data_IF_492332108580
#
_entry.id   IF_492332108580
#
_cell.length_a   1.000
_cell.length_b   1.000
_cell.length_c   1.000
_cell.angle_alpha   90.00
_cell.angle_beta   90.00
_cell.angle_gamma   90.00
#
_symmetry.space_group_name_H-M   'P 1'
#
loop_
_entity.id
_entity.type
_entity.pdbx_description
1 polymer ?
#
# COMPACT_ATOMS: atom_id res chain seq x y z
N UNK A 1 -31.06 1.78 -18.32
CA UNK A 1 -29.95 1.13 -17.64
C UNK A 1 -31.55 -0.07 -17.40
N UNK A 2 -33.03 -0.22 -17.54
CA UNK A 2 -33.88 -0.81 -16.42
C UNK A 2 -33.65 -2.65 -16.61
N UNK A 3 -33.15 -3.05 -17.31
CA UNK A 3 -32.55 -4.62 -17.29
C UNK A 3 -31.05 -5.30 -16.80
N UNK A 4 -30.40 -3.59 -16.04
CA UNK A 4 -28.96 -4.25 -15.39
C UNK A 4 -28.70 -5.07 -14.40
N UNK A 5 -28.55 -5.93 -14.13
CA UNK A 5 -28.41 -7.16 -13.06
C UNK A 5 -27.50 -7.26 -11.80
N UNK A 6 -26.35 -7.49 -12.48
CA UNK A 6 -25.21 -7.24 -11.63
C UNK A 6 -24.51 -5.46 -12.34
N UNK A 7 -23.60 -4.91 -10.96
CA UNK A 7 -23.02 -3.78 -11.34
C UNK A 7 -21.46 -4.21 -10.48
N UNK A 8 -20.42 -3.76 -10.78
CA UNK A 8 -19.16 -3.78 -10.42
C UNK A 8 -18.57 -2.10 -10.36
N UNK A 9 -18.36 -1.63 -9.49
CA UNK A 9 -19.00 0.11 -9.34
C UNK A 9 -16.78 0.58 -7.98
N UNK A 10 -16.28 1.35 -9.11
CA UNK A 10 -14.92 1.61 -8.83
C UNK A 10 -14.91 3.11 -8.52
N UNK A 11 -15.16 4.10 -7.26
CA UNK A 11 -15.27 4.96 -7.50
C UNK A 11 -13.23 5.74 -6.59
N UNK A 12 -13.17 6.37 -6.85
CA UNK A 12 -12.10 7.31 -5.81
C UNK A 12 -12.56 8.86 -6.15
N UNK A 13 -12.82 9.32 -5.45
CA UNK A 13 -12.79 10.57 -5.39
C UNK A 13 -12.63 11.88 -4.06
N UNK A 14 -12.50 12.99 -4.75
CA UNK A 14 -12.44 14.31 -3.69
C UNK A 14 -13.74 14.76 -3.89
N UNK A 15 -14.25 14.45 -2.22
CA UNK A 15 -15.93 15.10 -1.94
C UNK A 15 -15.47 16.63 -1.13
N UNK A 16 -16.61 17.38 -1.98
CA UNK A 16 -16.72 18.75 -1.02
C UNK A 16 -17.26 18.17 0.22
N UNK A 17 -17.09 17.98 1.34
CA UNK A 17 -17.34 18.12 2.67
C UNK A 17 -18.30 16.50 3.42
N UNK A 18 -18.40 15.68 2.60
CA UNK A 18 -19.42 14.48 3.27
C UNK A 18 -18.43 13.46 1.84
N UNK A 19 -18.43 12.32 3.12
CA UNK A 19 -18.23 10.90 2.39
C UNK A 19 -19.38 9.92 1.75
N UNK A 20 -19.43 9.62 0.65
CA UNK A 20 -20.15 8.26 0.41
C UNK A 20 -20.60 7.39 1.43
N UNK A 21 -22.38 7.43 1.29
CA UNK A 21 -22.46 6.41 2.26
C UNK A 21 -23.25 5.46 1.56
N UNK A 22 -24.16 4.94 2.24
CA UNK A 22 -25.22 4.13 1.77
C UNK A 22 -25.99 4.20 1.64
N UNK A 23 -26.89 5.28 2.20
CA UNK A 23 -28.24 6.36 1.71
C UNK A 23 -27.58 7.22 0.06
N UNK A 24 -26.43 7.87 -0.53
CA UNK A 24 -26.16 7.87 -1.31
C UNK A 24 -26.14 7.19 -2.31
N UNK A 25 -25.43 6.10 -1.94
CA UNK A 25 -25.72 5.04 -3.34
C UNK A 25 -27.15 4.53 -3.29
N UNK A 26 -28.11 4.38 -2.07
CA UNK A 26 -29.26 3.59 -2.66
C UNK A 26 -30.07 4.59 -3.50
N UNK A 27 -29.84 5.73 -3.05
CA UNK A 27 -30.77 7.31 -3.39
C UNK A 27 -30.47 7.46 -5.20
N UNK A 28 -28.77 7.73 -5.26
CA UNK A 28 -28.24 7.76 -6.35
C UNK A 28 -27.98 6.15 -7.30
N UNK A 29 -28.13 5.08 -7.56
CA UNK A 29 -28.11 4.20 -7.87
C UNK A 29 -29.16 3.09 -7.91
N UNK A 30 -29.16 2.62 -6.53
CA UNK A 30 -30.31 1.65 -6.18
C UNK A 30 -31.47 1.53 -6.50
N UNK A 31 -32.13 2.47 -6.40
CA UNK A 31 -33.35 3.35 -6.68
C UNK A 31 -33.71 2.97 -7.72
N UNK A 32 -32.89 3.98 -9.09
CA UNK A 32 -33.01 3.60 -10.43
C UNK A 32 -32.61 2.13 -10.86
N UNK A 33 -32.70 1.08 -10.15
CA UNK A 33 -31.51 -0.05 -11.17
C UNK A 33 -32.92 -1.23 -10.35
N UNK A 34 -33.92 -1.26 -10.35
CA UNK A 34 -34.57 -2.34 -9.56
C UNK A 34 -34.89 -3.76 -9.78
N UNK A 35 -33.96 -4.06 -10.79
CA UNK A 35 -33.08 -5.37 -11.42
C UNK A 35 -31.87 -5.68 -10.71
N UNK A 36 -30.99 -4.49 -10.38
CA UNK A 36 -29.91 -4.72 -9.55
C UNK A 36 -29.95 -5.84 -8.46
N UNK A 37 -29.45 -7.34 -8.59
CA UNK A 37 -30.03 -7.63 -7.28
C UNK A 37 -28.24 -8.34 -7.36
N UNK A 38 -27.42 -7.84 -7.77
CA UNK A 38 -25.57 -8.24 -7.93
C UNK A 38 -24.90 -6.49 -7.50
N UNK A 39 -24.64 -6.26 -6.52
CA UNK A 39 -23.92 -5.20 -6.41
C UNK A 39 -22.58 -4.75 -5.51
N UNK A 40 -21.37 -4.76 -6.28
CA UNK A 40 -20.29 -5.11 -5.38
C UNK A 40 -20.35 -3.81 -5.54
N UNK A 41 -19.30 -2.60 -5.04
CA UNK A 41 -17.98 -1.84 -5.12
C UNK A 41 -16.80 -1.33 -4.20
N UNK A 42 -15.83 -0.60 -4.86
CA UNK A 42 -14.78 -0.27 -3.86
C UNK A 42 -15.20 1.28 -3.94
N UNK A 43 -15.17 2.18 -2.88
CA UNK A 43 -15.21 3.24 -3.01
C UNK A 43 -14.02 4.20 -2.03
N UNK A 44 -13.16 4.71 -2.47
CA UNK A 44 -12.08 5.78 -1.91
C UNK A 44 -12.99 6.95 -2.41
N UNK A 45 -13.19 7.98 -0.83
CA UNK A 45 -13.41 9.44 -0.84
C UNK A 45 -12.30 9.62 0.28
N UNK A 46 -12.29 11.11 -0.26
CA UNK A 46 -11.30 11.78 0.64
C UNK A 46 -12.16 13.07 0.70
N UNK A 47 -12.18 13.96 1.86
CA UNK A 47 -12.26 15.45 2.27
C UNK A 47 -11.74 16.09 2.99
N UNK A 48 -11.27 17.45 2.55
CA UNK A 48 -9.96 18.39 2.79
C UNK A 48 -11.15 18.89 4.41
N UNK A 49 -9.96 18.89 5.90
CA UNK A 49 -10.47 19.33 7.10
C UNK A 49 -10.78 20.91 7.10
N UNK A 50 -9.98 21.66 5.85
CA UNK A 50 -10.73 22.98 5.37
C UNK A 50 -11.97 23.14 5.39
N UNK A 51 -12.77 22.24 5.35
CA UNK A 51 -14.63 22.06 4.50
C UNK A 51 -15.12 21.50 5.48
N UNK A 52 -14.39 21.18 6.90
CA UNK A 52 -15.78 21.07 8.28
C UNK A 52 -15.33 20.70 9.27
N UNK A 53 -16.17 20.90 10.71
CA UNK A 53 -15.85 20.55 11.83
C UNK A 53 -16.40 19.61 12.58
N UNK A 54 -17.11 18.51 11.66
CA UNK A 54 -17.49 17.41 12.23
C UNK A 54 -17.69 16.44 11.71
N UNK A 55 -16.61 15.70 12.08
CA UNK A 55 -16.55 14.09 11.07
C UNK A 55 -17.36 12.93 11.85
N UNK A 56 -18.15 12.48 10.56
CA UNK A 56 -19.51 11.18 11.01
C UNK A 56 -18.58 9.82 11.25
N UNK A 57 -18.80 9.57 13.08
CA UNK A 57 -17.79 8.10 13.46
C UNK A 57 -18.22 7.55 12.38
N UNK A 58 -17.17 6.50 12.43
CA UNK A 58 -17.14 4.89 11.44
C UNK A 58 -18.68 4.63 11.57
N UNK A 59 -18.89 4.30 13.32
CA UNK A 59 -20.23 3.67 13.13
C UNK A 59 -21.71 4.70 12.18
N UNK A 60 -21.88 5.46 12.54
CA UNK A 60 -22.80 6.05 11.70
C UNK A 60 -22.99 5.78 10.59
N UNK A 61 -21.95 5.64 9.84
CA UNK A 61 -21.78 5.41 8.55
C UNK A 61 -21.95 3.68 7.88
N UNK A 62 -21.22 2.80 9.01
CA UNK A 62 -21.32 1.58 8.43
C UNK A 62 -23.24 1.42 8.52
N UNK A 63 -23.88 1.81 9.03
CA UNK A 63 -25.30 1.77 9.14
C UNK A 63 -25.81 2.14 8.28
N UNK A 64 -25.60 2.79 7.83
CA UNK A 64 -25.82 3.45 6.13
C UNK A 64 -25.97 1.87 5.08
N UNK A 65 -25.25 1.41 5.25
CA UNK A 65 -25.48 -0.24 4.54
C UNK A 65 -25.95 -1.04 5.10
N UNK A 66 -26.81 -1.16 5.90
CA UNK A 66 -27.58 -2.34 6.58
C UNK A 66 -28.23 -3.02 5.96
N UNK A 67 -29.11 -2.37 4.47
CA UNK A 67 -29.56 -2.67 3.34
C UNK A 67 -29.37 -3.26 2.72
N UNK A 68 -27.91 -3.22 2.59
CA UNK A 68 -26.86 -4.25 1.19
C UNK A 68 -26.81 -5.84 1.55
N UNK A 69 -27.74 -6.12 1.81
CA UNK A 69 -27.90 -7.48 2.00
C UNK A 69 -26.57 -8.87 1.26
N UNK A 70 -26.28 -8.35 0.03
CA UNK A 70 -25.78 -9.19 -0.99
C UNK A 70 -24.30 -9.54 -0.25
N UNK A 71 -23.04 -8.50 0.33
CA UNK A 71 -22.22 -8.61 0.57
C UNK A 71 -21.96 -7.92 2.33
N UNK A 72 -21.38 -8.43 2.89
CA UNK A 72 -20.50 -7.83 4.02
C UNK A 72 -19.64 -6.49 3.52
N UNK A 73 -20.30 -5.37 4.12
CA UNK A 73 -19.60 -3.95 3.71
C UNK A 73 -18.19 -3.66 4.71
N UNK A 74 -17.09 -3.47 4.41
CA UNK A 74 -16.29 -2.93 5.33
C UNK A 74 -15.73 -1.89 4.62
N UNK A 75 -15.53 -0.85 6.30
CA UNK A 75 -15.40 0.52 6.20
C UNK A 75 -14.39 0.62 7.03
N UNK A 76 -12.81 1.77 6.76
CA UNK A 76 -12.24 1.95 7.25
C UNK A 76 -12.16 3.68 6.94
N UNK A 77 -12.37 4.12 8.29
CA UNK A 77 -11.26 6.17 8.00
C UNK A 77 -10.11 6.28 8.39
N UNK A 78 -9.29 7.03 7.46
CA UNK A 78 -7.86 7.37 8.17
C UNK A 78 -8.31 8.80 8.13
N UNK A 79 -7.34 9.30 9.02
CA UNK A 79 -7.55 11.29 9.52
C UNK A 79 -5.75 11.00 9.26
N UNK A 80 -5.43 12.21 8.29
CA UNK A 80 -4.23 12.38 8.26
C UNK A 80 -4.41 14.23 8.41
N UNK A 81 -3.17 14.30 9.64
CA UNK A 81 -3.98 15.34 10.55
C UNK A 81 -2.57 16.68 9.89
N UNK A 82 -1.54 16.15 9.60
CA UNK A 82 -0.33 16.47 8.86
C UNK A 82 -0.75 17.51 7.78
N UNK A 83 -1.48 16.78 6.49
CA UNK A 83 -2.32 17.48 5.42
C UNK A 83 -3.17 17.67 5.26
N UNK A 84 -3.83 17.38 6.48
CA UNK A 84 -5.51 18.31 6.22
C UNK A 84 -6.47 17.72 5.98
N UNK A 85 -6.35 16.49 5.74
CA UNK A 85 -7.66 15.82 5.02
C UNK A 85 -7.86 14.32 5.89
N UNK A 86 -9.12 13.70 5.73
CA UNK A 86 -9.67 12.26 5.67
C UNK A 86 -9.91 11.70 4.58
N UNK A 87 -9.40 10.42 4.49
CA UNK A 87 -9.54 9.59 3.28
C UNK A 87 -10.56 8.43 3.86
N UNK A 88 -11.44 8.11 3.31
CA UNK A 88 -12.96 6.94 3.54
C UNK A 88 -12.61 5.90 2.70
N UNK A 89 -12.34 4.19 2.86
CA UNK A 89 -12.26 3.20 2.23
C UNK A 89 -13.58 2.65 2.43
N UNK A 90 -14.37 2.52 1.83
CA UNK A 90 -15.33 1.71 1.71
C UNK A 90 -15.73 0.38 0.31
N UNK A 91 -16.06 -1.10 0.79
CA UNK A 91 -15.83 -1.77 -0.27
C UNK A 91 -16.53 -3.38 0.45
N UNK A 92 -17.41 -3.96 -0.69
CA UNK A 92 -17.70 -5.05 -0.67
C UNK A 92 -16.99 -6.26 -0.53
N UNK A 93 -16.80 -7.14 0.28
CA UNK A 93 -16.31 -8.60 0.64
C UNK A 93 -16.83 -9.66 0.31
N UNK A 94 -16.14 -10.59 -0.49
CA UNK A 94 -14.81 -10.39 -0.72
C UNK A 94 -14.44 -9.20 -1.58
N UNK A 95 -13.05 -8.60 -1.75
CA UNK A 95 -12.68 -7.71 -2.16
C UNK A 95 -12.32 -8.22 -3.74
N UNK A 96 -12.51 -7.50 -5.09
CA UNK A 96 -12.86 -7.96 -6.24
C UNK A 96 -11.65 -7.48 -6.92
N UNK A 97 -10.97 -6.14 -6.66
CA UNK A 97 -9.92 -5.17 -7.63
C UNK A 97 -8.79 -5.85 -7.34
N UNK A 98 -7.69 -5.49 -8.18
CA UNK A 98 -6.82 -6.00 -8.51
C UNK A 98 -5.89 -4.85 -7.37
N UNK A 99 -6.16 -3.72 -7.40
CA UNK A 99 -5.14 -2.85 -6.78
C UNK A 99 -6.06 -2.61 -5.34
N UNK A 100 -5.27 -2.28 -4.35
CA UNK A 100 -5.03 -1.82 -3.03
C UNK A 100 -4.63 -0.29 -3.22
N UNK A 101 -5.22 0.64 -2.86
CA UNK A 101 -4.26 1.77 -2.81
C UNK A 101 -4.31 2.36 -0.98
N UNK A 102 -3.16 3.42 -1.38
CA UNK A 102 -3.51 4.19 0.35
C UNK A 102 -3.78 3.25 1.92
N UNK A 103 -3.29 2.08 1.69
CA UNK A 103 -3.39 1.06 3.39
C UNK A 103 -2.74 1.89 3.78
N UNK A 104 -3.11 2.31 5.67
CA UNK A 104 -2.78 2.71 6.76
C UNK A 104 -2.41 2.20 7.84
N UNK A 105 -1.80 2.38 8.64
CA UNK A 105 -1.65 1.30 10.25
C UNK A 105 -3.25 1.24 10.72
N UNK A 106 -4.23 1.71 10.13
CA UNK A 106 -5.26 1.46 11.02
C UNK A 106 -5.63 -0.25 10.07
N UNK A 107 -4.97 -0.28 9.24
CA UNK A 107 -5.75 -2.15 8.34
C UNK A 107 -5.29 -2.73 9.34
N UNK A 108 -6.81 -3.64 9.11
CA UNK A 108 -7.02 -4.88 10.04
C UNK A 108 -6.54 -5.97 10.08
N UNK A 109 -6.19 -6.20 8.02
CA UNK A 109 -6.16 -7.18 8.03
C UNK A 109 -6.89 -7.88 7.13
N UNK A 110 -6.97 -9.32 6.54
CA UNK A 110 -8.17 -9.77 6.23
C UNK A 110 -7.43 -10.67 4.37
N UNK A 111 -8.35 -11.13 4.13
CA UNK A 111 -7.48 -12.35 2.68
C UNK A 111 -8.40 -11.38 1.85
N UNK A 112 -7.18 -10.85 0.30
CA UNK A 112 -7.80 -10.48 -0.37
C UNK A 112 -6.76 -11.04 -1.96
N UNK A 113 -7.41 -12.34 -2.03
CA UNK A 113 -6.99 -13.32 -3.67
C UNK A 113 -6.98 -12.68 -4.66
N UNK A 114 -7.31 -11.59 -4.91
CA UNK A 114 -7.65 -10.61 -6.45
C UNK A 114 -6.90 -9.44 -6.40
N UNK A 115 -6.58 -9.10 -5.15
CA UNK A 115 -5.48 -7.65 -5.11
C UNK A 115 -3.76 -8.79 -5.79
N UNK A 116 -3.25 -7.62 -6.56
CA UNK A 116 -2.22 -7.81 -7.04
C UNK A 116 -1.07 -6.78 -6.71
N UNK A 117 -1.65 -5.26 -6.88
CA UNK A 117 -1.44 -4.52 -6.55
C UNK A 117 -1.55 -3.79 -5.17
N UNK A 118 -0.61 -2.67 -4.23
CA UNK A 118 -0.75 -2.13 -3.27
C UNK A 118 0.25 -0.93 -3.32
N UNK A 119 -0.55 -0.05 -2.42
CA UNK A 119 0.56 0.98 -2.52
C UNK A 119 -0.16 1.06 -0.22
N UNK A 120 1.24 1.63 0.45
CA UNK A 120 1.24 2.19 1.47
C UNK A 120 1.41 3.31 1.59
N UNK A 121 0.43 3.98 2.52
CA UNK A 121 0.73 5.46 2.96
C UNK A 121 -0.20 5.47 4.36
N UNK A 122 0.88 6.51 5.10
CA UNK A 122 0.14 6.58 6.64
C UNK A 122 1.18 8.39 6.88
N UNK A 123 1.11 8.85 7.67
CA UNK A 123 1.72 9.91 8.46
C UNK A 123 2.23 9.79 9.42
N UNK A 124 2.04 8.72 9.77
CA UNK A 124 3.02 7.71 11.16
C UNK A 124 3.72 6.88 10.42
N UNK A 125 4.86 6.52 11.04
CA UNK A 125 5.74 5.03 11.09
C UNK A 125 4.74 3.70 11.05
N UNK A 126 5.63 2.91 9.78
CA UNK A 126 5.45 1.90 9.81
C UNK A 126 6.30 1.00 10.97
N UNK A 127 5.65 0.03 11.64
CA UNK A 127 6.31 -1.21 12.11
C UNK A 127 6.41 -2.54 11.82
N UNK A 128 7.14 -3.38 12.05
CA UNK A 128 7.74 -4.47 11.23
C UNK A 128 6.35 -5.23 11.50
N UNK A 129 5.54 -5.17 12.21
CA UNK A 129 4.09 -6.32 12.12
C UNK A 129 2.88 -5.57 10.84
N UNK A 130 3.04 -4.49 11.14
CA UNK A 130 2.48 -3.67 9.88
C UNK A 130 2.77 -4.80 8.32
N UNK A 131 4.15 -4.62 8.03
CA UNK A 131 4.43 -5.32 6.74
C UNK A 131 3.86 -6.83 6.95
N UNK A 132 3.91 -7.26 8.15
CA UNK A 132 3.65 -8.78 8.19
C UNK A 132 2.51 -8.70 8.25
N UNK A 133 1.35 -7.78 8.25
CA UNK A 133 -0.11 -8.26 8.17
C UNK A 133 -0.16 -8.05 6.65
N UNK A 134 0.42 -6.96 6.27
CA UNK A 134 0.10 -6.72 4.46
C UNK A 134 0.79 -8.16 4.11
N UNK A 135 1.98 -8.94 4.02
CA UNK A 135 2.23 -10.13 3.76
C UNK A 135 1.55 -10.87 3.41
N UNK A 136 0.81 -11.14 5.07
CA UNK A 136 -0.17 -12.69 5.02
C UNK A 136 -1.56 -11.78 4.20
N UNK A 137 -2.02 -10.37 4.36
CA UNK A 137 -3.21 -10.20 3.64
C UNK A 137 -3.32 -10.22 1.83
N UNK A 138 -2.04 -10.19 1.51
CA UNK A 138 -2.00 -9.83 0.14
C UNK A 138 -1.34 -10.52 -0.57
N UNK A 139 -1.96 -12.62 -0.39
CA UNK A 139 -0.46 -13.32 -0.90
C UNK A 139 -0.27 -13.36 -2.47
N UNK A 140 -0.53 -12.79 -3.22
CA UNK A 140 -0.56 -12.67 -4.73
C UNK A 140 -0.44 -11.64 -4.92
N UNK A 141 -0.01 -10.30 -4.17
CA UNK A 141 0.93 -9.33 -4.51
C UNK A 141 2.12 -9.15 -5.15
N UNK A 142 1.89 -8.77 -6.30
CA UNK A 142 2.96 -8.62 -7.35
C UNK A 142 3.89 -7.45 -7.56
N UNK A 143 3.43 -5.92 -6.73
CA UNK A 143 3.79 -4.25 -6.89
C UNK A 143 3.20 -4.10 -5.60
N UNK A 144 4.47 -3.61 -5.04
CA UNK A 144 4.36 -2.91 -3.97
C UNK A 144 4.61 -1.46 -3.58
N UNK A 145 4.33 -0.53 -3.24
CA UNK A 145 5.00 0.77 -3.37
C UNK A 145 4.28 1.06 -2.04
N UNK A 146 5.65 1.96 -1.15
CA UNK A 146 5.77 2.38 0.17
C UNK A 146 5.98 3.62 0.27
N UNK A 147 5.42 4.28 0.54
CA UNK A 147 5.10 5.77 0.50
C UNK A 147 5.14 6.05 2.20
N UNK A 148 6.12 6.27 2.91
CA UNK A 148 5.98 7.31 4.39
C UNK A 148 7.57 8.04 4.76
N UNK A 149 7.48 9.51 4.99
CA UNK A 149 8.49 10.27 5.15
C UNK A 149 9.22 10.28 6.53
N UNK A 150 8.14 9.27 7.37
CA UNK A 150 8.47 9.20 8.98
C UNK A 150 9.53 7.83 8.72
N UNK A 151 10.95 8.03 9.34
CA UNK A 151 11.32 7.19 10.12
C UNK A 151 10.65 5.83 11.14
N UNK A 152 11.06 4.69 10.77
CA UNK A 152 10.71 3.76 10.87
C UNK A 152 10.65 3.48 12.46
N UNK A 153 9.50 3.13 13.41
CA UNK A 153 9.72 3.29 14.75
C UNK A 153 10.33 2.13 15.23
N UNK A 154 10.95 2.13 15.96
CA UNK A 154 11.79 0.82 16.85
C UNK A 154 12.55 -0.17 15.66
N UNK A 155 13.67 0.55 15.65
CA UNK A 155 15.12 0.11 14.62
C UNK A 155 15.40 -0.83 15.24
N UNK A 156 14.79 -1.58 16.52
CA UNK A 156 14.68 -2.33 17.36
C UNK A 156 14.24 -2.55 18.58
N UNK A 157 13.49 -3.70 18.25
CA UNK A 157 12.79 -4.56 18.91
C UNK A 157 13.21 -6.33 18.63
N UNK A 158 13.21 -6.91 19.62
CA UNK A 158 13.47 -7.17 20.58
C UNK A 158 14.75 -7.76 20.76
N UNK A 159 15.53 -7.00 22.26
CA UNK A 159 16.52 -7.17 23.63
C UNK A 159 15.44 -7.03 24.70
N UNK A 160 14.34 -7.75 24.63
CA UNK A 160 13.59 -7.55 25.64
C UNK A 160 14.04 -9.11 26.46
N UNK A 161 14.34 -9.16 27.17
CA UNK A 161 14.39 -10.48 28.09
C UNK A 161 13.40 -11.63 28.43
N UNK A 162 13.39 -12.46 28.40
CA UNK A 162 11.72 -13.80 28.48
C UNK A 162 11.34 -13.40 27.36
N UNK A 163 11.49 -14.73 26.78
CA UNK A 163 10.33 -15.33 25.75
C UNK A 163 10.78 -15.34 24.06
N UNK A 164 11.25 -16.31 23.81
CA UNK A 164 11.63 -16.63 21.81
C UNK A 164 10.90 -16.30 21.13
N UNK A 165 10.12 -14.87 20.88
CA UNK A 165 9.40 -14.67 19.70
C UNK A 165 10.29 -13.82 18.72
N UNK A 166 10.71 -15.13 18.14
CA UNK A 166 11.51 -14.38 16.96
C UNK A 166 10.63 -14.85 16.06
N UNK A 167 10.16 -13.30 15.70
CA UNK A 167 9.28 -12.42 14.54
C UNK A 167 9.73 -13.46 13.02
N UNK A 168 9.04 -14.11 13.05
CA UNK A 168 8.63 -14.53 11.62
C UNK A 168 9.12 -14.11 10.73
N UNK A 169 9.94 -14.69 9.48
CA UNK A 169 10.40 -13.77 8.33
C UNK A 169 8.82 -13.51 7.40
N UNK A 170 9.02 -12.13 7.07
CA UNK A 170 8.16 -11.73 6.66
C UNK A 170 8.42 -12.11 4.62
N UNK A 171 7.59 -12.79 4.27
CA UNK A 171 7.90 -13.47 2.58
C UNK A 171 6.67 -12.77 1.73
N UNK A 172 7.50 -12.05 0.76
CA UNK A 172 6.59 -11.34 -0.44
C UNK A 172 6.86 -12.48 -1.44
N UNK A 173 6.31 -13.22 -1.38
CA UNK A 173 6.75 -14.96 -2.47
C UNK A 173 6.62 -14.17 -3.72
N UNK A 174 6.02 -13.23 -4.59
CA UNK A 174 4.94 -13.42 -5.63
C UNK A 174 5.27 -11.41 -6.08
N UNK A 175 6.16 -11.00 -5.16
CA UNK A 175 6.47 -9.64 -5.65
C UNK A 175 7.60 -9.31 -6.87
N UNK A 176 7.14 -8.81 -7.73
CA UNK A 176 7.81 -8.49 -8.58
C UNK A 176 8.40 -6.93 -8.89
N UNK A 177 7.67 -6.12 -8.17
CA UNK A 177 7.97 -4.63 -8.43
C UNK A 177 8.28 -4.27 -7.07
N UNK A 178 8.88 -3.38 -6.37
CA UNK A 178 9.07 -2.85 -4.89
C UNK A 178 9.12 -1.50 -5.75
N UNK A 179 8.35 -0.37 -5.08
CA UNK A 179 8.86 1.12 -5.04
C UNK A 179 8.81 1.85 -3.94
N UNK A 180 10.39 2.55 -3.76
CA UNK A 180 10.45 3.09 -2.25
C UNK A 180 10.80 4.27 -2.77
N UNK A 181 10.54 4.95 -4.07
CA UNK A 181 10.97 6.22 -3.90
C UNK A 181 10.20 7.76 -3.13
N UNK A 182 9.47 7.49 -2.33
CA UNK A 182 8.49 8.35 -1.56
C UNK A 182 8.56 8.15 -0.27
N UNK A 183 9.63 7.09 0.16
CA UNK A 183 10.29 6.41 1.62
C UNK A 183 11.16 6.95 2.59
N UNK A 184 11.26 6.87 3.60
CA UNK A 184 12.40 7.31 4.72
C UNK A 184 13.29 5.93 4.32
N UNK A 185 14.90 6.63 4.23
CA UNK A 185 15.99 5.33 4.17
C UNK A 185 15.66 4.13 4.99
N UNK A 186 14.92 4.44 6.17
CA UNK A 186 14.76 3.28 7.09
C UNK A 186 14.08 2.21 6.56
N UNK A 187 12.95 2.51 5.32
CA UNK A 187 12.17 1.24 4.75
C UNK A 187 13.04 1.38 3.67
N UNK A 188 13.86 1.30 3.08
CA UNK A 188 15.14 1.15 1.96
C UNK A 188 15.96 -0.14 2.82
N UNK A 189 16.91 0.27 3.83
CA UNK A 189 17.42 -0.65 4.44
C UNK A 189 17.26 -1.62 5.08
N UNK A 190 15.35 -1.27 5.67
CA UNK A 190 14.60 -2.82 6.03
C UNK A 190 14.28 -3.96 5.04
N UNK A 191 14.02 -3.38 3.72
CA UNK A 191 13.55 -4.48 2.44
C UNK A 191 15.12 -5.17 1.64
N UNK A 192 16.05 -4.38 1.82
CA UNK A 192 16.95 -4.28 1.06
C UNK A 192 18.04 -5.25 2.27
N UNK A 193 18.37 -4.83 3.62
CA UNK A 193 18.95 -5.27 4.26
C UNK A 193 18.89 -5.86 5.14
N UNK A 194 17.32 -5.79 6.08
CA UNK A 194 16.75 -7.03 7.36
C UNK A 194 16.75 -8.33 6.76
N UNK A 195 17.49 -8.81 7.53
CA UNK A 195 16.95 -10.84 7.42
C UNK A 195 15.64 -10.88 7.83
N UNK A 196 14.73 -9.95 8.29
CA UNK A 196 13.28 -10.56 8.47
C UNK A 196 12.55 -10.25 7.34
N UNK A 197 13.15 -9.66 6.56
CA UNK A 197 12.55 -9.54 4.83
C UNK A 197 13.08 -10.81 4.00
N UNK A 198 12.36 -10.75 3.65
CA UNK A 198 12.02 -11.98 2.23
C UNK A 198 11.84 -11.71 1.22
N UNK A 199 12.71 -11.08 -0.14
CA UNK A 199 12.62 -11.05 -1.07
C UNK A 199 12.63 -12.14 -2.10
N UNK A 200 11.43 -12.26 -3.33
CA UNK A 200 12.09 -13.04 -4.20
C UNK A 200 12.67 -12.83 -5.01
N UNK A 201 13.55 -13.22 -5.93
CA UNK A 201 14.33 -13.23 -7.14
C UNK A 201 13.90 -12.64 -8.54
N UNK A 202 14.39 -11.79 -8.98
CA UNK A 202 13.98 -10.98 -10.27
C UNK A 202 13.10 -9.88 -9.94
N UNK A 203 13.50 -9.27 -8.53
CA UNK A 203 12.96 -8.05 -7.77
C UNK A 203 13.26 -6.94 -9.09
N UNK A 204 12.40 -6.13 -9.27
CA UNK A 204 12.22 -4.72 -9.99
C UNK A 204 12.41 -3.59 -8.96
N UNK A 205 13.33 -3.11 -8.37
CA UNK A 205 13.19 -1.92 -6.99
C UNK A 205 12.89 -0.45 -7.65
N UNK A 206 12.41 -0.33 -7.58
CA UNK A 206 12.58 1.96 -7.83
C UNK A 206 12.86 2.48 -6.50
N UNK A 207 13.49 3.31 -6.39
CA UNK A 207 14.61 4.24 -5.47
C UNK A 207 14.95 5.11 -5.58
N UNK A 208 15.07 6.25 -4.57
CA UNK A 208 15.76 7.53 -4.58
C UNK A 208 17.22 7.48 -4.56
N UNK A 209 18.25 7.84 -5.93
CA UNK A 209 19.51 7.64 -5.41
C UNK A 209 20.05 8.21 -3.78
N UNK A 210 19.50 9.26 -3.56
CA UNK A 210 20.24 9.49 -2.27
C UNK A 210 19.97 8.83 -1.08
N UNK A 211 18.73 7.88 -0.93
CA UNK A 211 18.04 6.72 0.18
C UNK A 211 19.00 5.54 -0.20
N UNK A 212 19.34 5.14 -1.14
CA UNK A 212 20.31 4.14 -1.63
C UNK A 212 21.79 4.45 -1.45
N UNK A 213 22.01 5.63 -1.65
CA UNK A 213 23.34 5.80 -1.34
C UNK A 213 24.00 5.80 0.20
N UNK A 214 22.70 6.21 0.84
CA UNK A 214 22.80 6.44 2.50
C UNK A 214 22.78 5.08 3.31
N UNK A 215 22.17 4.01 2.65
CA UNK A 215 22.01 2.93 3.11
C UNK A 215 23.27 1.72 3.36
N UNK A 216 24.02 2.22 1.78
CA UNK A 216 24.23 1.70 0.87
C UNK A 216 26.42 2.09 1.68
N UNK A 217 25.78 3.21 2.29
CA UNK A 217 27.30 3.79 2.72
C UNK A 217 27.99 4.34 1.44
N UNK A 218 27.58 5.34 0.64
CA UNK A 218 27.91 5.26 -0.63
C UNK A 218 28.83 4.06 -1.65
N UNK A 219 27.94 3.21 -1.54
CA UNK A 219 28.15 1.79 -2.06
C UNK A 219 29.31 0.90 -1.71
N UNK A 220 29.71 1.12 -0.03
CA UNK A 220 30.57 0.44 0.26
C UNK A 220 30.61 -0.53 1.50
N UNK A 221 29.59 -0.35 1.86
CA UNK A 221 29.05 -1.41 2.89
C UNK A 221 28.65 -3.09 2.12
N UNK A 222 29.93 -3.69 2.75
CA UNK A 222 29.73 -4.97 1.90
C UNK A 222 28.67 -6.20 3.01
N UNK A 223 27.48 -6.39 1.92
CA UNK A 223 26.83 -7.02 2.51
C UNK A 223 26.82 -8.40 1.62
N UNK A 224 26.56 -10.15 2.48
CA UNK A 224 26.59 -11.33 1.67
C UNK A 224 25.49 -11.66 1.93
N UNK A 225 24.61 -12.62 1.46
CA UNK A 225 23.47 -12.53 0.94
C UNK A 225 22.14 -11.83 1.21
N UNK A 226 22.17 -10.56 1.01
CA UNK A 226 20.75 -10.42 1.03
C UNK A 226 19.48 -9.95 -0.21
N UNK A 227 18.52 -9.23 0.29
CA UNK A 227 17.76 -9.05 -0.61
C UNK A 227 17.90 -7.99 -1.75
N UNK A 228 19.35 -7.32 -1.83
CA UNK A 228 20.23 -6.87 -2.75
C UNK A 228 20.62 -7.72 -4.10
N UNK A 229 20.93 -8.74 -3.68
CA UNK A 229 21.39 -9.46 -4.62
C UNK A 229 20.02 -10.23 -5.60
N UNK A 230 18.61 -10.14 -5.36
CA UNK A 230 17.58 -10.64 -5.99
C UNK A 230 17.50 -9.97 -6.89
N UNK A 231 17.55 -8.27 -6.93
CA UNK A 231 17.40 -7.14 -7.93
C UNK A 231 17.84 -7.42 -9.28
N UNK A 232 16.73 -7.83 -10.14
CA UNK A 232 17.00 -7.85 -11.57
C UNK A 232 17.16 -6.25 -12.19
N UNK A 233 16.67 -5.02 -11.58
CA UNK A 233 16.73 -3.61 -12.36
C UNK A 233 16.41 -3.11 -11.35
N UNK A 234 17.04 -2.20 -11.11
CA UNK A 234 17.20 -0.86 -10.27
C UNK A 234 16.94 0.52 -11.28
N UNK A 235 16.02 1.41 -10.39
CA UNK A 235 15.30 2.09 -10.77
C UNK A 235 14.99 3.44 -10.45
N UNK A 236 15.83 4.61 -10.93
CA UNK A 236 16.05 5.82 -10.39
C UNK A 236 14.97 6.38 -10.90
N UNK A 237 14.80 7.78 -10.22
CA UNK A 237 14.04 8.87 -10.73
C UNK A 237 15.09 9.68 -11.20
N UNK A 238 14.77 10.79 -12.42
CA UNK A 238 15.96 11.44 -13.45
C UNK A 238 16.76 11.75 -13.03
N UNK A 239 18.32 11.63 -12.65
CA UNK A 239 19.59 12.13 -12.15
C UNK A 239 20.14 12.44 -13.32
N UNK A 240 21.26 13.41 -13.06
CA UNK A 240 21.97 13.45 -14.12
C UNK A 240 23.25 12.68 -14.62
N UNK A 241 23.78 12.18 -13.62
CA UNK A 241 24.41 11.23 -14.18
C UNK A 241 24.89 9.93 -12.77
N UNK A 242 24.24 8.66 -13.48
CA UNK A 242 24.68 7.74 -12.47
C UNK A 242 26.28 7.18 -12.63
N UNK A 243 26.21 6.79 -11.42
CA UNK A 243 27.89 6.82 -10.58
C UNK A 243 28.67 5.49 -10.99
N UNK A 244 29.35 5.28 -11.53
CA UNK A 244 30.54 3.71 -11.61
C UNK A 244 30.45 3.58 -10.23
N UNK A 245 30.34 3.84 -9.40
CA UNK A 245 30.35 3.10 -7.89
C UNK A 245 29.26 2.41 -7.66
N UNK A 246 27.77 2.93 -8.07
CA UNK A 246 26.75 1.81 -8.30
C UNK A 246 26.47 0.60 -8.92
N UNK A 247 27.61 0.85 -10.43
CA UNK A 247 27.66 -0.43 -11.65
C UNK A 247 28.33 -1.68 -10.87
N UNK A 248 29.60 -0.88 -9.54
CA UNK A 248 30.22 -2.13 -9.12
C UNK A 248 29.33 -2.37 -8.53
N UNK A 249 28.51 -1.84 -7.27
CA UNK A 249 28.42 -2.28 -6.12
C UNK A 249 26.92 -3.66 -6.82
N UNK A 250 26.04 -3.06 -7.42
CA UNK A 250 25.08 -4.00 -8.43
C UNK A 250 25.64 -4.62 -9.72
N UNK A 251 26.74 -5.55 -9.73
CA UNK A 251 27.04 -5.99 -11.13
C UNK A 251 26.07 -6.66 -11.84
N UNK A 252 25.06 -6.93 -11.12
CA UNK A 252 24.44 -8.09 -11.72
C UNK A 252 22.79 -7.75 -12.00
N UNK A 253 22.77 -6.57 -11.78
CA UNK A 253 21.64 -5.72 -11.56
C UNK A 253 21.12 -4.49 -12.71
N UNK A 254 20.35 -4.90 -13.70
CA UNK A 254 20.35 -3.80 -14.68
C UNK A 254 19.80 -2.53 -13.98
N UNK A 255 20.62 -1.16 -13.99
CA UNK A 255 20.79 -0.07 -13.58
C UNK A 255 19.91 0.88 -14.97
N UNK A 256 18.70 1.55 -14.29
CA UNK A 256 18.02 2.51 -15.59
C UNK A 256 17.77 3.90 -14.72
N UNK A 257 17.85 4.90 -15.77
CA UNK A 257 17.31 6.28 -14.97
C UNK A 257 16.06 6.44 -15.89
N UNK A 258 14.74 6.22 -15.37
CA UNK A 258 13.53 6.64 -16.18
C UNK A 258 12.63 7.57 -15.60
N UNK A 259 12.34 8.35 -16.24
CA UNK A 259 11.17 9.83 -15.74
C UNK A 259 9.91 8.76 -15.49
N UNK A 260 9.45 7.69 -16.71
CA UNK A 260 8.24 6.88 -16.71
C UNK A 260 8.65 5.21 -16.48
N UNK A 261 8.03 5.42 -15.37
CA UNK A 261 7.92 3.51 -15.45
C UNK A 261 6.52 2.89 -16.30
N UNK A 262 6.99 3.22 -17.33
CA UNK A 262 6.02 2.56 -18.62
C UNK A 262 6.17 0.87 -18.45
N UNK A 263 4.80 0.20 -17.89
CA UNK A 263 5.06 -1.18 -18.61
C UNK A 263 5.28 -1.23 -19.43
N UNK A 264 6.19 -2.31 -19.54
CA UNK A 264 6.88 -3.09 -20.67
C UNK A 264 5.55 -4.61 -19.90
N UNK A 265 4.67 -4.49 -20.80
CA UNK A 265 3.40 -5.95 -20.62
C UNK A 265 4.37 -6.84 -21.66
#
# INVERSE_FOLDING_TARGET
MLNLEALHLNIIVESNGRFIDGDTLMKDIVLYMPRLYKFTFNICSTINHCDQTNFALNQHIEKTFEYFHNNEIITCIDHFQEKGYSQRHIYSYPYKWKVYNNITNNFRGGLFTSVTEVSLYDERSFADEFFLRIAQSFPFMKELTVKNLKAQNNKQLVKSNNDNQTLSIIEYPNLTRLDLTNTHHDYVELFLFDRKMALPNHLHLRVDYQSLEKVTCNFTRYTRPNNCAKLAALYFHPVGQIDEHIKKYFSHTCIRCTAEFVLCK
#
